data_IF_919260980649
#
_entry.id   IF_919260980649
#
_cell.length_a   1.000
_cell.length_b   1.000
_cell.length_c   1.000
_cell.angle_alpha   90.00
_cell.angle_beta   90.00
_cell.angle_gamma   90.00
#
_symmetry.space_group_name_H-M   'P 1'
#
loop_
_entity.id
_entity.type
_entity.pdbx_description
1 polymer ?
#
# COMPACT_ATOMS: atom_id res chain seq x y z
N UNK A 1 5.21 -4.35 -24.71
CA UNK A 1 5.25 -4.66 -23.20
C UNK A 1 3.69 -4.87 -22.40
N UNK A 2 3.98 -6.15 -22.28
CA UNK A 2 2.98 -6.62 -21.23
C UNK A 2 2.69 -5.16 -19.51
N UNK A 3 1.81 -4.95 -19.59
CA UNK A 3 1.38 -4.12 -18.77
C UNK A 3 1.53 -4.91 -17.12
N UNK A 4 2.45 -4.32 -16.05
CA UNK A 4 2.56 -4.40 -14.83
C UNK A 4 1.25 -4.77 -14.25
N UNK A 5 0.07 -3.95 -13.84
CA UNK A 5 -0.87 -4.11 -13.92
C UNK A 5 -1.95 -4.30 -14.81
N UNK A 6 -3.46 -4.99 -15.56
CA UNK A 6 -4.73 -4.44 -15.92
C UNK A 6 -5.54 -5.26 -15.34
N UNK A 7 -6.70 -4.04 -14.85
CA UNK A 7 -7.53 -4.64 -14.46
C UNK A 7 -9.12 -4.53 -15.83
N UNK A 8 -9.86 -5.71 -15.63
CA UNK A 8 -10.25 -5.55 -16.96
C UNK A 8 -12.09 -5.76 -16.65
N UNK A 9 -12.73 -5.00 -16.72
CA UNK A 9 -14.19 -5.12 -16.44
C UNK A 9 -15.09 -4.69 -14.70
N UNK A 10 -13.66 -4.32 -14.11
CA UNK A 10 -13.74 -4.10 -13.04
C UNK A 10 -15.41 -3.60 -12.71
N UNK A 11 -16.10 -4.08 -12.30
CA UNK A 11 -17.89 -3.83 -11.60
C UNK A 11 -17.71 -4.05 -9.64
N UNK A 12 -18.21 -2.89 -8.45
CA UNK A 12 -18.54 -3.07 -7.66
C UNK A 12 -19.35 -2.42 -7.02
N UNK A 13 -20.36 -3.08 -5.99
CA UNK A 13 -21.49 -3.14 -5.69
C UNK A 13 -21.27 -3.34 -4.35
N UNK A 14 -21.94 -2.17 -3.60
CA UNK A 14 -22.70 -1.88 -1.94
C UNK A 14 -24.25 -1.84 -2.03
N UNK A 15 -24.33 -2.68 -1.86
CA UNK A 15 -26.03 -3.10 -1.80
C UNK A 15 -26.71 -2.43 -2.92
N UNK A 16 -27.51 -1.70 -3.10
CA UNK A 16 -27.93 -0.61 -4.20
C UNK A 16 -26.99 -0.12 -4.79
N UNK A 17 -25.89 0.56 -4.11
CA UNK A 17 -24.58 1.74 -4.95
C UNK A 17 -24.20 0.59 -5.55
N UNK A 18 -23.67 1.41 -7.06
CA UNK A 18 -22.50 0.47 -7.98
C UNK A 18 -21.55 1.70 -7.79
N UNK A 19 -20.35 1.60 -7.01
CA UNK A 19 -19.47 2.39 -6.86
C UNK A 19 -18.27 1.76 -8.21
N UNK A 20 -17.96 0.54 -9.14
CA UNK A 20 -17.57 0.80 -10.12
C UNK A 20 -18.36 0.16 -10.88
N UNK A 21 -18.41 0.37 -12.16
CA UNK A 21 -18.87 -0.34 -13.40
C UNK A 21 -18.46 -1.15 -14.36
N UNK A 22 -17.78 -1.59 -14.75
CA UNK A 22 -16.92 -2.17 -15.89
C UNK A 22 -15.66 -1.57 -16.49
N UNK A 23 -14.93 -0.93 -14.96
CA UNK A 23 -13.61 -0.29 -15.29
C UNK A 23 -12.36 -1.08 -16.17
N UNK A 24 -11.89 -0.23 -17.00
CA UNK A 24 -10.90 -1.07 -17.16
C UNK A 24 -10.02 0.11 -16.59
N UNK A 25 -8.47 -0.75 -16.61
CA UNK A 25 -7.64 -0.05 -16.25
C UNK A 25 -5.84 -0.68 -16.34
N UNK A 26 -5.35 -0.34 -16.75
CA UNK A 26 -3.97 -0.37 -17.29
C UNK A 26 -2.70 0.22 -17.14
N UNK A 27 -1.88 -0.49 -16.35
CA UNK A 27 -0.82 0.48 -15.65
C UNK A 27 0.46 -0.16 -16.59
N UNK A 28 1.70 0.53 -17.18
CA UNK A 28 2.58 0.01 -17.51
C UNK A 28 4.30 0.16 -16.68
N UNK A 29 5.09 -0.49 -17.01
CA UNK A 29 5.96 -0.23 -16.31
C UNK A 29 7.10 1.08 -16.25
N UNK A 30 6.93 1.44 -15.23
CA UNK A 30 7.49 2.95 -15.21
C UNK A 30 6.78 3.90 -15.24
N UNK A 31 5.36 3.56 -15.46
CA UNK A 31 4.59 5.10 -15.90
C UNK A 31 3.47 4.89 -14.11
N UNK A 32 3.65 6.28 -14.11
CA UNK A 32 2.93 7.07 -13.29
C UNK A 32 0.71 7.40 -13.41
N UNK A 33 0.69 6.99 -13.26
CA UNK A 33 -0.91 7.24 -13.01
C UNK A 33 -1.60 7.81 -12.09
N UNK A 34 -2.36 9.24 -12.11
CA UNK A 34 -3.30 9.96 -11.85
C UNK A 34 -4.31 9.69 -11.66
N UNK A 35 -5.38 9.36 -10.95
CA UNK A 35 -6.55 8.77 -11.07
C UNK A 35 -7.36 10.44 -10.36
N UNK A 36 -8.19 10.83 -11.10
CA UNK A 36 -8.99 12.18 -11.24
C UNK A 36 -10.15 11.90 -11.27
N UNK A 37 -11.16 12.54 -10.35
CA UNK A 37 -12.37 12.47 -10.78
C UNK A 37 -13.31 13.12 -9.31
N UNK A 38 -14.32 12.87 -9.28
CA UNK A 38 -15.17 13.90 -8.03
C UNK A 38 -15.10 12.86 -6.79
N UNK A 39 -15.23 13.69 -6.14
CA UNK A 39 -15.48 12.78 -4.26
C UNK A 39 -16.75 11.97 -4.47
N UNK A 40 -16.47 10.32 -4.38
CA UNK A 40 -17.21 9.68 -4.29
C UNK A 40 -17.67 8.64 -6.09
N UNK A 41 -16.42 9.24 -6.80
CA UNK A 41 -16.61 8.23 -8.28
C UNK A 41 -16.06 7.36 -8.43
N UNK A 42 -15.85 6.63 -7.59
CA UNK A 42 -15.34 4.85 -6.86
C UNK A 42 -14.04 4.74 -6.84
N UNK A 43 -12.88 5.90 -6.79
CA UNK A 43 -11.47 5.82 -7.46
C UNK A 43 -10.75 5.03 -6.26
N UNK A 44 -10.86 5.27 -4.89
CA UNK A 44 -10.68 4.60 -3.70
C UNK A 44 -11.16 3.44 -3.93
N UNK A 45 -12.20 3.35 -4.04
CA UNK A 45 -12.77 1.54 -4.30
C UNK A 45 -12.40 0.68 -5.39
N UNK A 46 -11.67 1.37 -6.63
CA UNK A 46 -11.13 0.54 -7.64
C UNK A 46 -9.59 0.28 -7.18
N UNK A 47 -9.11 1.52 -6.40
CA UNK A 47 -7.67 1.01 -5.83
C UNK A 47 -7.47 -0.14 -4.34
N UNK A 48 -8.62 0.00 -3.75
CA UNK A 48 -8.70 -0.87 -2.73
C UNK A 48 -9.11 -2.36 -3.00
N UNK A 49 -9.75 -2.45 -4.92
CA UNK A 49 -9.88 -3.65 -5.23
C UNK A 49 -8.18 -4.38 -5.63
N UNK A 50 -7.41 -3.25 -6.44
CA UNK A 50 -6.22 -3.65 -6.53
C UNK A 50 -5.20 -4.19 -5.38
N UNK A 51 -5.55 -3.32 -4.84
CA UNK A 51 -4.90 -3.95 -3.56
C UNK A 51 -5.23 -5.49 -2.54
N UNK A 52 -6.66 -6.07 -2.87
CA UNK A 52 -7.27 -6.74 -2.35
C UNK A 52 -7.56 -6.90 -1.03
N UNK A 53 -8.47 -6.03 -0.98
CA UNK A 53 -8.71 -5.41 0.43
C UNK A 53 -10.53 -5.91 -0.12
N UNK A 54 -11.08 -5.33 -0.84
CA UNK A 54 -12.01 -5.44 -1.93
C UNK A 54 -12.08 -6.89 -2.56
N UNK A 55 -12.82 -7.84 -2.91
CA UNK A 55 -13.36 -8.60 -4.13
C UNK A 55 -14.12 -7.37 -5.09
N UNK A 56 -14.09 -7.73 -6.27
CA UNK A 56 -14.75 -7.01 -7.11
C UNK A 56 -16.57 -8.46 -7.15
N UNK A 57 -17.18 -7.51 -8.16
CA UNK A 57 -18.15 -8.48 -8.28
C UNK A 57 -17.96 -9.08 -9.70
N UNK A 58 -17.36 -8.56 -10.50
CA UNK A 58 -16.95 -8.90 -11.76
C UNK A 58 -15.94 -8.34 -12.59
N UNK A 59 -15.30 -8.67 -13.35
CA UNK A 59 -13.88 -8.61 -14.05
C UNK A 59 -12.85 -9.38 -13.65
N UNK A 60 -11.53 -9.12 -13.70
CA UNK A 60 -10.71 -9.57 -13.73
C UNK A 60 -9.26 -8.88 -13.43
N UNK A 61 -7.98 -9.17 -12.66
CA UNK A 61 -7.16 -8.32 -12.06
C UNK A 61 -5.83 -9.43 -12.67
N UNK A 62 -5.30 -8.66 -13.51
CA UNK A 62 -3.63 -9.45 -14.04
C UNK A 62 -2.49 -8.64 -12.99
N UNK A 63 -1.44 -9.22 -12.62
CA UNK A 63 -0.37 -8.53 -12.18
C UNK A 63 0.93 -9.44 -13.05
N UNK A 64 1.94 -8.59 -13.55
CA UNK A 64 2.80 -9.40 -14.21
C UNK A 64 2.46 -10.00 -15.65
N UNK A 65 1.27 -9.96 -16.40
CA UNK A 65 0.51 -10.94 -17.49
C UNK A 65 -0.14 -12.03 -16.95
N UNK A 66 0.02 -12.27 -14.89
CA UNK A 66 -1.07 -13.20 -14.36
C UNK A 66 -2.13 -12.93 -13.49
N UNK A 67 -2.80 -13.69 -13.64
CA UNK A 67 -4.51 -13.62 -13.44
C UNK A 67 -4.46 -13.72 -11.40
N UNK A 68 -4.74 -12.69 -10.90
CA UNK A 68 -4.95 -12.63 -9.45
C UNK A 68 -5.72 -13.22 -8.47
N UNK A 69 -5.66 -13.92 -8.07
CA UNK A 69 -6.50 -14.14 -6.81
C UNK A 69 -6.82 -13.38 -6.28
N UNK A 70 -7.78 -12.86 -5.51
CA UNK A 70 -8.60 -11.46 -4.31
C UNK A 70 -7.62 -11.89 -2.99
N UNK A 71 -7.11 -10.51 -2.76
CA UNK A 71 -7.06 -10.77 -0.83
C UNK A 71 -5.38 -9.90 -0.93
N UNK A 72 -5.39 -9.32 0.14
CA UNK A 72 -3.93 -8.08 0.59
C UNK A 72 -2.64 -9.35 0.47
N UNK A 73 -2.71 -10.07 1.12
CA UNK A 73 -1.75 -11.46 0.85
C UNK A 73 -0.96 -11.15 -0.34
N UNK A 74 -2.55 -11.63 -1.52
CA UNK A 74 -2.11 -12.24 -2.61
C UNK A 74 -0.99 -10.64 -3.36
N UNK A 75 -1.54 -9.41 -2.98
CA UNK A 75 -1.12 -7.87 -3.67
C UNK A 75 0.12 -7.87 -3.00
N UNK A 76 0.16 -7.94 -1.89
CA UNK A 76 1.49 -7.78 -1.49
C UNK A 76 2.13 -8.58 -1.79
N UNK A 77 2.48 -9.87 -1.94
CA UNK A 77 3.19 -11.13 -2.56
C UNK A 77 3.77 -10.96 -3.80
N UNK A 78 3.06 -9.73 -4.60
CA UNK A 78 2.81 -9.56 -6.27
C UNK A 78 3.84 -7.89 -5.97
N UNK A 79 4.06 -7.38 -4.90
CA UNK A 79 4.79 -6.56 -4.66
C UNK A 79 3.73 -5.03 -4.73
N UNK A 80 2.59 -5.51 -4.80
CA UNK A 80 1.76 -4.11 -4.90
C UNK A 80 1.24 -3.69 -2.99
N UNK A 81 1.70 -2.10 -2.84
CA UNK A 81 1.32 -1.45 -1.45
C UNK A 81 0.65 -0.57 -1.57
N UNK A 82 -0.21 -0.47 -0.56
CA UNK A 82 -1.18 0.31 -0.61
C UNK A 82 -0.40 1.62 0.62
N UNK A 83 -0.90 3.05 0.22
CA UNK A 83 -0.18 3.92 1.57
C UNK A 83 -1.89 5.02 1.50
N UNK A 84 -2.21 4.94 2.81
CA UNK A 84 -3.54 4.84 3.36
C UNK A 84 -3.38 6.50 3.78
N UNK A 85 -4.49 7.50 3.43
CA UNK A 85 -4.46 8.98 3.27
C UNK A 85 -4.32 9.14 5.10
N UNK A 86 -5.24 8.30 5.77
CA UNK A 86 -5.03 8.70 7.22
C UNK A 86 -4.00 7.91 8.30
N UNK A 87 -3.16 8.05 8.49
CA UNK A 87 -2.42 7.59 9.43
C UNK A 87 -2.73 6.28 10.07
N UNK A 88 -2.72 4.78 9.95
CA UNK A 88 -2.74 3.49 10.78
C UNK A 88 -1.55 3.47 11.44
N UNK A 89 -1.10 4.60 12.53
CA UNK A 89 -0.12 4.61 13.00
C UNK A 89 -0.65 4.62 14.45
N UNK A 90 0.51 3.66 15.27
CA UNK A 90 0.00 4.07 16.89
C UNK A 90 0.99 4.76 17.39
N UNK A 91 0.53 5.88 18.16
CA UNK A 91 1.70 7.35 18.54
C UNK A 91 2.25 6.92 19.65
N UNK A 92 1.87 6.18 20.20
CA UNK A 92 2.79 5.80 21.51
C UNK A 92 3.86 4.41 20.91
N UNK A 93 4.03 4.00 19.84
CA UNK A 93 4.38 2.93 19.44
C UNK A 93 6.09 3.62 19.00
N UNK A 94 6.94 2.69 18.74
CA UNK A 94 8.20 3.09 18.06
C UNK A 94 8.02 3.28 16.55
N UNK A 95 8.34 3.50 15.69
CA UNK A 95 8.46 3.14 14.44
C UNK A 95 8.57 1.69 13.75
N UNK A 96 9.98 1.29 14.92
CA UNK A 96 10.01 -0.37 14.39
C UNK A 96 8.43 -1.20 14.70
N UNK A 97 7.54 -0.86 16.10
CA UNK A 97 6.74 -1.27 15.94
C UNK A 97 5.62 -0.90 15.28
N UNK A 98 5.49 0.33 14.41
CA UNK A 98 4.30 0.24 13.92
C UNK A 98 4.10 -0.17 12.38
N UNK A 99 5.90 -0.45 12.02
CA UNK A 99 6.34 -0.96 10.72
C UNK A 99 5.77 -2.26 10.27
N UNK A 100 6.16 -2.91 11.81
CA UNK A 100 5.89 -4.93 11.64
C UNK A 100 4.81 -5.27 12.25
N UNK A 101 3.72 -4.28 12.99
CA UNK A 101 2.71 -4.48 13.22
C UNK A 101 1.72 -5.55 12.47
N UNK A 102 1.07 -6.81 12.62
CA UNK A 102 0.37 -7.65 11.79
C UNK A 102 1.51 -8.64 11.09
N UNK A 103 2.73 -7.92 10.82
CA UNK A 103 3.20 -9.04 10.20
C UNK A 103 4.75 -9.28 10.81
N UNK A 104 5.06 -9.15 11.82
CA UNK A 104 6.28 -9.32 12.82
C UNK A 104 7.12 -10.53 12.02
N UNK A 105 8.18 -10.38 11.31
CA UNK A 105 9.33 -11.14 11.12
C UNK A 105 9.56 -12.24 12.53
N UNK A 106 9.06 -13.55 12.05
CA UNK A 106 9.50 -14.52 13.18
C UNK A 106 10.59 -15.52 13.56
N UNK A 107 11.46 -14.77 14.33
CA UNK A 107 12.29 -16.41 14.52
C UNK A 107 12.38 -17.29 15.60
N UNK A 108 12.24 -18.52 15.42
CA UNK A 108 11.69 -19.40 16.56
C UNK A 108 10.88 -19.70 17.77
N UNK A 109 9.56 -18.44 16.64
CA UNK A 109 8.20 -18.11 17.42
C UNK A 109 8.34 -17.01 17.90
N UNK A 110 9.59 -16.18 18.34
CA UNK A 110 9.13 -14.74 18.58
C UNK A 110 10.02 -13.80 17.54
N UNK A 111 9.85 -12.29 17.86
CA UNK A 111 9.61 -11.10 16.64
C UNK A 111 11.53 -10.81 16.49
N UNK A 112 11.75 -11.23 15.25
CA UNK A 112 12.87 -10.63 15.84
C UNK A 112 13.11 -9.22 15.39
N UNK A 113 13.18 -8.49 16.37
CA UNK A 113 13.11 -7.08 16.12
C UNK A 113 14.62 -6.88 15.67
N UNK A 114 15.83 -7.20 15.83
CA UNK A 114 16.95 -7.07 15.53
C UNK A 114 16.77 -7.17 14.21
N UNK A 115 16.41 -7.96 13.26
CA UNK A 115 16.68 -7.65 11.62
C UNK A 115 15.78 -6.79 11.05
N UNK A 116 14.49 -6.51 12.18
CA UNK A 116 13.21 -5.58 11.60
C UNK A 116 14.29 -4.33 11.58
N UNK A 117 14.95 -4.09 13.21
CA UNK A 117 15.49 -2.49 13.18
C UNK A 117 16.49 -2.38 11.79
N UNK A 118 17.55 -3.19 11.64
CA UNK A 118 17.84 -3.37 10.79
C UNK A 118 17.79 -2.63 9.38
N UNK A 119 16.90 -3.61 8.84
CA UNK A 119 15.92 -3.31 7.82
C UNK A 119 15.33 -2.15 7.47
N UNK A 120 14.60 -1.54 8.80
CA UNK A 120 13.62 -0.64 8.95
C UNK A 120 14.68 1.00 8.53
N UNK A 121 16.16 0.11 9.34
CA UNK A 121 17.01 1.82 9.39
C UNK A 121 17.82 2.16 7.95
N UNK A 122 17.78 1.10 6.86
CA UNK A 122 18.20 1.55 5.75
C UNK A 122 17.36 1.95 5.18
N UNK A 123 16.00 1.95 5.19
CA UNK A 123 14.76 2.29 4.76
C UNK A 123 14.76 3.71 4.65
N UNK A 124 15.05 3.68 6.72
CA UNK A 124 14.69 5.56 6.95
C UNK A 124 16.12 6.20 5.85
N UNK A 125 17.51 5.60 6.06
CA UNK A 125 18.43 6.25 5.52
C UNK A 125 18.07 6.52 4.10
N UNK A 126 17.33 5.79 3.61
CA UNK A 126 17.40 5.50 1.71
C UNK A 126 16.07 6.92 1.71
N UNK A 127 15.26 6.70 2.37
CA UNK A 127 14.21 7.86 2.47
C UNK A 127 14.61 9.64 3.11
N UNK A 128 15.66 9.83 3.32
CA UNK A 128 16.80 11.09 4.10
C UNK A 128 16.28 11.02 5.80
N UNK A 129 15.72 9.79 6.43
CA UNK A 129 15.87 10.22 7.45
C UNK A 129 16.24 9.47 8.79
N UNK A 130 18.16 9.92 7.84
CA UNK A 130 19.15 8.98 9.26
C UNK A 130 19.00 9.35 10.10
N UNK A 131 18.43 10.37 10.73
CA UNK A 131 18.54 11.03 12.31
C UNK A 131 17.55 10.49 12.77
N UNK A 132 16.68 10.00 12.16
CA UNK A 132 15.77 9.09 12.76
C UNK A 132 15.84 7.83 13.58
N UNK A 133 15.66 7.36 14.94
CA UNK A 133 15.91 6.08 15.41
C UNK A 133 14.99 5.58 15.17
N UNK A 134 14.97 4.11 14.45
CA UNK A 134 14.03 3.02 14.17
C UNK A 134 13.22 2.70 15.80
N UNK A 135 13.59 3.30 16.82
CA UNK A 135 13.23 3.25 18.38
C UNK A 135 12.40 4.33 18.40
N UNK A 136 12.41 5.93 17.80
CA UNK A 136 11.78 6.70 18.27
C UNK A 136 10.10 6.22 18.36
N UNK A 137 9.27 7.24 19.26
CA UNK A 137 8.06 6.92 19.38
C UNK A 137 7.07 7.96 18.05
N UNK A 138 6.32 7.59 16.98
CA UNK A 138 5.58 7.69 16.26
C UNK A 138 5.39 9.46 16.22
N UNK A 139 4.56 9.93 17.74
CA UNK A 139 4.04 10.83 18.05
C UNK A 139 5.34 12.39 17.97
N UNK A 140 6.60 11.63 17.74
CA UNK A 140 7.98 12.55 17.95
C UNK A 140 8.05 13.49 16.90
N UNK A 141 7.55 12.88 15.88
CA UNK A 141 7.62 12.89 14.20
C UNK A 141 6.97 13.85 13.70
N UNK A 142 6.97 14.72 12.97
CA UNK A 142 6.25 15.53 11.88
C UNK A 142 5.41 14.92 10.90
N UNK A 143 4.30 15.80 10.58
CA UNK A 143 3.19 15.11 9.41
C UNK A 143 4.01 14.66 7.71
N UNK A 144 5.02 15.39 7.42
CA UNK A 144 5.44 14.57 6.67
C UNK A 144 6.67 13.41 6.70
N UNK A 145 7.44 13.39 7.37
CA UNK A 145 7.64 12.13 8.11
C UNK A 145 7.28 11.10 8.44
N UNK A 146 5.94 11.11 8.66
CA UNK A 146 5.03 10.20 9.23
C UNK A 146 4.21 9.56 8.02
N UNK A 147 4.03 10.67 6.71
CA UNK A 147 3.78 10.02 5.80
C UNK A 147 4.64 9.09 5.21
N UNK A 148 6.81 9.42 5.06
CA UNK A 148 7.30 8.55 4.83
C UNK A 148 7.69 7.10 5.43
N UNK A 149 6.75 7.12 7.10
CA UNK A 149 6.67 5.60 7.81
C UNK A 149 5.78 5.21 6.78
N UNK A 150 4.63 5.28 6.44
CA UNK A 150 3.59 4.70 6.25
C UNK A 150 4.49 4.38 4.40
N UNK A 151 5.08 5.05 3.40
CA UNK A 151 5.80 4.42 2.48
C UNK A 151 6.99 3.29 2.70
N UNK A 152 7.38 3.16 3.62
CA UNK A 152 8.52 2.62 4.00
C UNK A 152 8.15 2.06 5.01
N UNK A 153 6.67 1.43 5.87
CA UNK A 153 5.55 0.24 6.62
C UNK A 153 5.40 -0.27 4.75
N UNK A 154 4.97 0.24 3.40
CA UNK A 154 4.83 -0.59 2.34
C UNK A 154 5.81 -1.06 1.70
N UNK A 155 6.59 -0.62 1.62
CA UNK A 155 8.29 -1.29 0.97
C UNK A 155 8.85 -2.58 1.78
N UNK A 156 8.51 -1.70 3.31
CA UNK A 156 9.10 -2.90 4.47
C UNK A 156 8.44 -4.67 4.14
N UNK A 157 6.97 -4.42 3.76
CA UNK A 157 6.12 -5.22 3.91
C UNK A 157 6.07 -6.31 2.42
N UNK A 158 7.08 -5.70 1.46
CA UNK A 158 7.43 -6.30 0.40
C UNK A 158 6.80 -5.43 -1.22
N UNK A 159 6.44 -4.31 -0.38
CA UNK A 159 5.70 -3.88 -2.16
C UNK A 159 6.71 -2.94 -2.95
N UNK A 160 6.54 -3.71 -4.06
CA UNK A 160 7.52 -2.57 -4.95
C UNK A 160 7.49 -1.02 -5.22
N UNK A 161 8.45 -0.67 -5.46
CA UNK A 161 8.75 0.74 -5.14
C UNK A 161 8.07 1.53 -6.53
N UNK A 162 7.43 0.58 -7.73
CA UNK A 162 6.59 0.92 -8.91
C UNK A 162 5.73 0.38 -8.78
N UNK A 163 4.92 0.34 -7.74
CA UNK A 163 3.16 -0.28 -7.41
C UNK A 163 2.70 0.30 -6.60
N UNK A 164 3.18 1.45 -6.06
CA UNK A 164 3.06 2.04 -4.31
C UNK A 164 1.85 2.99 -5.13
N UNK A 165 0.40 2.77 -4.33
CA UNK A 165 -0.34 3.67 -5.15
C UNK A 165 -0.52 4.78 -3.50
N UNK A 166 -0.17 6.16 -3.99
CA UNK A 166 -0.18 7.57 -3.10
C UNK A 166 -1.80 7.61 -3.35
N UNK A 167 -2.55 7.06 -2.75
CA UNK A 167 -3.89 8.06 -1.97
C UNK A 167 -3.72 9.54 -1.48
N UNK A 168 -2.96 10.58 -2.50
CA UNK A 168 -3.18 11.62 -1.69
C UNK A 168 -4.56 12.15 -2.24
N UNK A 169 -5.75 12.72 -1.31
CA UNK A 169 -7.09 13.29 -1.79
C UNK A 169 -6.32 14.58 -1.31
N UNK A 170 -5.52 15.43 -2.14
CA UNK A 170 -5.35 16.68 -2.15
C UNK A 170 -7.26 17.61 -2.61
N UNK A 171 -7.89 17.66 -1.32
CA UNK A 171 -8.83 18.90 -0.94
C UNK A 171 -8.42 19.97 -1.46
N UNK A 172 -8.62 20.53 -2.80
CA UNK A 172 -8.96 21.82 -3.07
C UNK A 172 -10.20 22.77 -1.89
#
# INVERSE_FOLDING_TARGET
MDPIVRMESITKRFGALTANEGIDFTLNQGETHALVGENGAGKTTLMRILYGQYAPDGGRIFIDGEQCAYGVAGALKRGIGMVHQNFMQIDRMSITENIILGHAPAAAGFVDYRAARAKIRALLTRFGMQKVSPDAPIDSLCVGERQKIEIIKALYLGARERLLDLLSNYCG
#
